data_IF_904299654678
#
_entry.id   IF_904299654678
#
_cell.length_a   1.000
_cell.length_b   1.000
_cell.length_c   1.000
_cell.angle_alpha   90.00
_cell.angle_beta   90.00
_cell.angle_gamma   90.00
#
_symmetry.space_group_name_H-M   'P 1'
#
loop_
_entity.id
_entity.type
_entity.pdbx_description
1 polymer ?
#
# COMPACT_ATOMS: atom_id res chain seq x y z
N UNK A 1 0.44 -9.46 -32.26
CA UNK A 1 1.28 -10.12 -31.91
C UNK A 1 1.56 -9.48 -30.43
N UNK A 2 1.37 -9.81 -29.91
CA UNK A 2 1.34 -8.66 -28.33
C UNK A 2 2.77 -8.73 -27.36
N UNK A 3 3.33 -7.67 -27.79
CA UNK A 3 4.71 -7.83 -27.18
C UNK A 3 4.85 -8.46 -25.57
N UNK A 4 5.37 -9.26 -25.31
CA UNK A 4 5.82 -10.33 -24.60
C UNK A 4 6.32 -9.29 -22.89
N UNK A 5 6.80 -7.89 -23.11
CA UNK A 5 7.24 -6.90 -21.75
C UNK A 5 6.21 -6.57 -21.24
N UNK A 6 4.94 -6.24 -21.81
CA UNK A 6 4.12 -5.21 -20.95
C UNK A 6 3.67 -5.35 -20.00
N UNK A 7 4.39 -4.44 -19.16
CA UNK A 7 4.36 -4.20 -17.61
C UNK A 7 3.03 -4.14 -17.16
N UNK A 8 2.59 -4.72 -15.71
CA UNK A 8 1.17 -4.53 -14.98
C UNK A 8 0.67 -3.16 -15.44
N UNK A 9 -0.43 -3.16 -16.27
CA UNK A 9 -1.32 -1.68 -16.00
C UNK A 9 -2.56 -2.03 -15.08
N UNK A 10 -2.31 -0.86 -13.86
CA UNK A 10 -2.90 -1.18 -12.76
C UNK A 10 -3.88 0.23 -12.99
N UNK A 11 -5.37 0.33 -12.96
CA UNK A 11 -5.77 1.45 -13.00
C UNK A 11 -6.67 1.64 -11.19
N UNK A 12 -6.99 2.47 -10.84
CA UNK A 12 -7.24 2.97 -9.85
C UNK A 12 -8.69 4.26 -10.02
N UNK A 13 -9.99 4.09 -9.03
CA UNK A 13 -10.27 5.42 -9.45
C UNK A 13 -11.75 5.52 -8.32
N UNK A 14 -11.76 6.15 -7.67
CA UNK A 14 -12.94 6.73 -6.79
C UNK A 14 -13.71 7.03 -7.90
N UNK A 15 -15.06 6.57 -7.78
CA UNK A 15 -16.01 6.71 -8.97
C UNK A 15 -17.44 7.12 -8.54
N UNK A 16 -17.41 7.73 -7.00
CA UNK A 16 -18.61 8.54 -6.50
C UNK A 16 -20.03 8.15 -6.87
N UNK A 17 -20.74 6.79 -6.85
CA UNK A 17 -21.07 5.93 -7.70
C UNK A 17 -21.14 5.98 -8.97
N UNK A 18 -20.52 4.11 -9.10
CA UNK A 18 -19.79 4.07 -10.52
C UNK A 18 -21.78 3.72 -11.61
N UNK A 19 -22.68 3.60 -11.15
CA UNK A 19 -23.61 2.81 -11.60
C UNK A 19 -24.47 4.10 -12.94
N UNK A 20 -23.86 5.54 -12.46
CA UNK A 20 -24.52 6.80 -13.08
C UNK A 20 -23.36 7.10 -14.61
N UNK A 21 -22.06 6.20 -14.51
CA UNK A 21 -21.44 6.37 -15.41
C UNK A 21 -20.77 5.16 -15.63
N UNK A 22 -21.56 4.01 -15.68
CA UNK A 22 -20.99 2.73 -16.38
C UNK A 22 -20.57 2.26 -17.98
N UNK A 23 -21.61 3.43 -18.77
CA UNK A 23 -21.21 3.68 -20.42
C UNK A 23 -19.78 3.93 -20.57
N UNK A 24 -19.47 5.16 -19.89
CA UNK A 24 -18.12 5.73 -19.95
C UNK A 24 -16.54 4.72 -19.48
N UNK A 25 -17.45 4.29 -18.31
CA UNK A 25 -16.08 3.53 -17.61
C UNK A 25 -15.94 1.94 -18.47
N UNK A 26 -17.07 1.89 -19.11
CA UNK A 26 -16.66 0.25 -20.40
C UNK A 26 -15.81 1.00 -21.29
N UNK A 27 -16.16 2.36 -22.18
CA UNK A 27 -15.51 2.63 -22.97
C UNK A 27 -14.00 2.53 -22.34
N UNK A 28 -14.00 3.49 -21.53
CA UNK A 28 -12.11 3.57 -20.79
C UNK A 28 -11.86 2.03 -20.37
N UNK A 29 -12.10 1.09 -20.15
CA UNK A 29 -11.99 -0.43 -19.90
C UNK A 29 -11.80 -1.16 -21.31
N UNK A 30 -12.40 -0.69 -22.37
CA UNK A 30 -12.35 -1.03 -24.06
C UNK A 30 -10.94 0.03 -24.52
N UNK A 31 -10.80 0.51 -23.94
CA UNK A 31 -10.26 1.57 -24.92
C UNK A 31 -8.16 1.29 -24.24
N UNK A 32 -8.14 1.60 -22.79
CA UNK A 32 -7.33 1.42 -22.50
C UNK A 32 -6.79 -0.20 -22.15
N UNK A 33 -7.69 -0.89 -21.79
CA UNK A 33 -7.80 -2.44 -21.98
C UNK A 33 -6.80 -2.74 -20.48
N UNK A 34 -6.73 -2.00 -19.27
CA UNK A 34 -6.41 -2.56 -17.82
C UNK A 34 -5.75 -3.47 -17.44
N UNK A 35 -5.12 -4.26 -16.89
CA UNK A 35 -4.90 -5.47 -16.25
C UNK A 35 -5.78 -6.05 -14.99
N UNK A 36 -5.75 -5.09 -14.32
CA UNK A 36 -6.18 -4.50 -12.73
C UNK A 36 -7.38 -3.25 -12.69
N UNK A 37 -7.91 -3.22 -12.04
CA UNK A 37 -9.28 -2.28 -11.82
C UNK A 37 -9.23 -1.91 -10.48
N UNK A 38 -8.71 -0.96 -9.55
CA UNK A 38 -9.42 -1.07 -8.37
C UNK A 38 -10.61 0.52 -8.45
N UNK A 39 -11.67 0.04 -7.58
CA UNK A 39 -12.71 1.15 -7.33
C UNK A 39 -13.05 1.50 -6.20
N UNK A 40 -13.06 2.17 -5.97
CA UNK A 40 -13.39 3.20 -4.49
C UNK A 40 -14.45 3.81 -4.62
N UNK A 41 -15.93 3.95 -3.50
CA UNK A 41 -17.04 4.61 -3.52
C UNK A 41 -17.80 4.65 -5.02
N UNK A 42 -17.94 2.72 -4.84
CA UNK A 42 -18.98 2.52 -5.49
C UNK A 42 -20.37 2.75 -5.70
N UNK A 43 -20.97 2.79 -4.59
CA UNK A 43 -21.90 3.02 -4.05
C UNK A 43 -22.72 2.11 -4.47
N UNK A 44 -22.83 0.24 -4.75
CA UNK A 44 -23.59 -0.08 -5.27
C UNK A 44 -24.51 -0.66 -4.46
N UNK A 45 -25.54 -0.72 -4.86
CA UNK A 45 -26.89 -1.89 -4.04
C UNK A 45 -26.69 -3.42 -4.61
N UNK A 46 -26.97 -4.18 -3.28
CA UNK A 46 -26.86 -5.42 -3.89
C UNK A 46 -27.28 -5.64 -4.99
N UNK A 47 -28.59 -5.52 -5.32
CA UNK A 47 -29.15 -5.77 -6.48
C UNK A 47 -28.64 -5.41 -8.25
N UNK A 48 -27.49 -4.31 -7.77
CA UNK A 48 -27.10 -4.32 -8.93
C UNK A 48 -25.86 -4.57 -9.33
N UNK A 49 -25.80 -5.84 -10.67
CA UNK A 49 -24.76 -6.23 -11.33
C UNK A 49 -24.56 -5.42 -12.21
N UNK A 50 -23.07 -5.65 -12.49
CA UNK A 50 -22.19 -5.16 -12.93
C UNK A 50 -21.41 -6.13 -14.11
N UNK A 51 -21.63 -6.40 -15.35
CA UNK A 51 -20.51 -7.16 -15.97
C UNK A 51 -19.77 -6.14 -17.35
N UNK A 52 -18.68 -7.02 -17.05
CA UNK A 52 -17.56 -5.91 -17.72
C UNK A 52 -16.83 -7.48 -18.78
N UNK A 53 -17.16 -7.47 -20.19
CA UNK A 53 -16.31 -8.66 -20.68
C UNK A 53 -14.61 -8.45 -20.40
N UNK A 54 -14.55 -10.17 -20.03
CA UNK A 54 -12.59 -10.13 -19.88
C UNK A 54 -12.39 -10.28 -18.49
N UNK A 55 -13.22 -9.71 -17.38
CA UNK A 55 -12.67 -9.17 -16.09
C UNK A 55 -13.76 -10.07 -15.39
N UNK A 56 -13.22 -10.57 -14.77
CA UNK A 56 -13.50 -10.92 -13.08
C UNK A 56 -13.86 -9.64 -11.78
N UNK A 57 -15.10 -9.53 -11.66
CA UNK A 57 -15.08 -8.40 -10.98
C UNK A 57 -15.81 -9.14 -9.29
N UNK A 58 -15.20 -8.53 -8.44
CA UNK A 58 -14.54 -8.82 -6.91
C UNK A 58 -15.26 -7.52 -6.39
N UNK A 59 -16.20 -7.15 -5.35
CA UNK A 59 -17.30 -6.08 -4.62
C UNK A 59 -16.96 -6.57 -3.47
N UNK A 60 -17.36 -5.45 -2.33
CA UNK A 60 -17.41 -5.36 -0.98
C UNK A 60 -18.43 -3.91 -1.28
N UNK A 61 -19.83 -4.55 -0.58
CA UNK A 61 -20.44 -3.58 -0.69
C UNK A 61 -20.51 -2.34 0.42
N UNK A 62 -21.11 -1.47 0.44
CA UNK A 62 -21.02 -0.20 1.45
C UNK A 62 -22.28 -0.71 2.48
N UNK A 63 -22.45 0.42 3.19
CA UNK A 63 -24.18 0.75 3.81
C UNK A 63 -25.19 1.35 2.66
N UNK A 64 -26.29 0.65 3.14
CA UNK A 64 -27.16 0.16 1.80
C UNK A 64 -28.60 1.81 2.63
N UNK A 65 -27.91 2.04 3.66
CA UNK A 65 -29.13 3.36 4.39
C UNK A 65 -28.15 4.71 5.13
N UNK A 66 -27.96 5.58 4.67
CA UNK A 66 -27.84 5.89 3.18
C UNK A 66 -27.04 4.96 2.03
N UNK A 67 -26.93 4.85 1.04
CA UNK A 67 -26.18 3.88 0.00
C UNK A 67 -24.83 4.72 0.23
N UNK A 68 -23.79 4.29 0.59
CA UNK A 68 -22.71 5.27 0.82
C UNK A 68 -21.04 3.75 0.50
N UNK A 69 -20.03 4.53 0.33
CA UNK A 69 -18.97 3.83 0.07
C UNK A 69 -18.81 2.57 -0.51
N UNK A 70 -18.15 1.45 -0.28
CA UNK A 70 -17.97 0.59 -1.07
C UNK A 70 -16.97 0.18 -2.11
N UNK A 71 -16.43 -0.81 -2.45
CA UNK A 71 -14.94 -1.17 -2.86
C UNK A 71 -15.10 -2.11 -4.06
N UNK A 72 -14.53 -2.36 -5.26
CA UNK A 72 -14.36 -3.24 -6.21
C UNK A 72 -13.19 -3.46 -6.62
N UNK A 73 -12.95 -4.80 -7.37
CA UNK A 73 -11.62 -5.37 -7.93
C UNK A 73 -12.01 -5.97 -9.31
N UNK A 74 -11.24 -5.04 -10.62
CA UNK A 74 -11.76 -6.26 -12.11
C UNK A 74 -10.23 -6.47 -12.14
N UNK A 75 -10.41 -7.97 -12.32
CA UNK A 75 -9.27 -8.63 -12.74
C UNK A 75 -9.43 -9.21 -13.85
N UNK A 76 -8.04 -8.77 -14.86
CA UNK A 76 -8.81 -9.65 -16.37
C UNK A 76 -8.01 -11.09 -16.29
N UNK A 77 -9.66 -11.85 -17.21
CA UNK A 77 -9.56 -13.25 -16.41
C UNK A 77 -8.09 -13.92 -17.58
N UNK A 78 -7.81 -13.69 -18.56
CA UNK A 78 -6.44 -14.61 -19.50
C UNK A 78 -5.28 -13.95 -19.13
N UNK A 79 -5.01 -13.14 -18.26
CA UNK A 79 -3.96 -12.48 -17.84
C UNK A 79 -3.15 -13.47 -17.33
N UNK A 80 -1.93 -13.66 -18.24
CA UNK A 80 -0.76 -14.65 -17.34
C UNK A 80 0.14 -13.45 -16.99
N UNK A 81 -0.01 -13.88 -15.14
CA UNK A 81 0.82 -12.50 -15.00
C UNK A 81 2.52 -13.60 -14.94
N UNK A 82 3.66 -12.95 -15.07
CA UNK A 82 4.48 -13.30 -14.66
C UNK A 82 4.56 -14.15 -13.16
N UNK A 83 5.37 -15.09 -13.35
CA UNK A 83 4.97 -15.63 -11.88
C UNK A 83 6.12 -14.90 -11.25
N UNK A 84 5.82 -14.18 -10.37
CA UNK A 84 6.53 -13.48 -9.13
C UNK A 84 8.00 -14.40 -9.58
N UNK A 85 9.16 -13.93 -9.81
CA UNK A 85 10.06 -14.98 -9.55
C UNK A 85 10.07 -15.11 -7.63
N UNK A 86 9.78 -16.69 -7.42
CA UNK A 86 9.90 -16.65 -5.83
C UNK A 86 11.17 -16.62 -5.37
N UNK A 87 11.30 -14.49 -4.93
CA UNK A 87 11.73 -14.60 -4.09
C UNK A 87 11.76 -15.04 -2.92
N UNK A 88 12.65 -16.20 -2.64
CA UNK A 88 12.08 -17.06 -1.34
C UNK A 88 11.14 -18.45 -1.16
N UNK A 89 11.89 -19.20 -2.59
CA UNK A 89 12.03 -20.75 -2.16
C UNK A 89 13.34 -20.96 -2.58
N UNK A 90 14.30 -20.13 -2.66
CA UNK A 90 15.84 -20.61 -2.96
C UNK A 90 16.70 -19.82 -1.47
N UNK A 91 16.28 -19.13 -0.58
CA UNK A 91 16.61 -18.72 0.42
C UNK A 91 16.53 -19.52 1.72
N UNK A 92 16.36 -21.26 1.32
CA UNK A 92 17.15 -22.09 2.30
C UNK A 92 18.44 -21.95 1.12
N UNK A 93 19.59 -21.12 1.89
CA UNK A 93 20.45 -21.44 2.27
C UNK A 93 20.51 -22.96 2.86
N UNK A 94 21.21 -24.08 2.48
CA UNK A 94 21.37 -25.15 3.27
C UNK A 94 21.72 -24.79 4.55
N UNK A 95 20.74 -24.99 5.19
CA UNK A 95 21.11 -24.64 6.44
C UNK A 95 22.09 -25.83 6.61
N UNK A 96 23.31 -25.40 7.45
CA UNK A 96 24.53 -26.36 7.35
C UNK A 96 24.15 -27.64 7.82
N UNK A 97 23.83 -29.13 7.39
CA UNK A 97 23.82 -29.81 8.14
C UNK A 97 25.17 -29.88 9.27
N UNK A 98 25.08 -29.49 10.29
CA UNK A 98 25.36 -29.26 11.53
C UNK A 98 26.16 -31.01 11.55
N UNK A 99 27.59 -31.01 11.29
CA UNK A 99 27.99 -32.42 11.07
C UNK A 99 27.24 -33.33 12.43
N UNK A 100 26.74 -34.44 11.78
CA UNK A 100 25.78 -35.55 13.13
C UNK A 100 27.24 -35.85 13.52
N UNK A 101 27.77 -35.63 14.44
CA UNK A 101 29.01 -36.15 15.12
C UNK A 101 27.63 -36.96 16.18
N UNK A 102 28.05 -38.22 16.41
CA UNK A 102 27.27 -39.45 16.57
C UNK A 102 26.71 -38.41 18.16
N UNK A 103 25.66 -38.71 19.11
CA UNK A 103 25.35 -38.14 19.79
C UNK A 103 26.30 -38.67 21.17
N UNK A 104 27.19 -38.09 21.55
CA UNK A 104 27.86 -38.48 22.79
C UNK A 104 27.08 -38.58 24.03
N UNK A 105 26.65 -39.64 24.92
CA UNK A 105 25.95 -39.54 25.79
C UNK A 105 26.45 -38.55 26.27
N UNK A 106 25.32 -37.33 27.53
CA UNK A 106 25.60 -36.71 28.08
C UNK A 106 25.63 -36.58 29.14
N UNK A 107 26.94 -37.10 29.72
CA UNK A 107 27.34 -37.48 30.84
C UNK A 107 27.47 -36.69 32.19
N UNK A 108 27.84 -35.59 32.20
CA UNK A 108 28.44 -35.00 33.03
C UNK A 108 27.21 -33.33 32.52
N UNK A 109 27.24 -32.57 34.26
CA UNK A 109 26.62 -31.68 34.17
C UNK A 109 26.91 -30.60 33.39
N UNK A 110 28.24 -30.52 33.53
CA UNK A 110 28.68 -29.51 32.24
C UNK A 110 28.23 -29.53 30.85
N UNK A 111 28.21 -30.78 30.78
CA UNK A 111 27.84 -30.72 28.86
C UNK A 111 26.23 -30.82 28.85
N UNK A 112 25.31 -30.96 29.75
CA UNK A 112 24.32 -30.56 29.79
C UNK A 112 23.98 -29.11 29.84
N UNK A 113 25.04 -27.98 30.32
CA UNK A 113 24.74 -26.66 30.38
C UNK A 113 24.96 -26.23 29.13
N UNK A 114 26.29 -26.93 28.53
CA UNK A 114 27.36 -26.36 27.43
C UNK A 114 26.37 -26.89 26.24
N UNK A 115 25.40 -27.62 25.88
CA UNK A 115 24.33 -28.40 25.14
C UNK A 115 22.78 -27.43 25.29
N UNK A 116 22.68 -26.73 26.16
CA UNK A 116 21.30 -25.73 26.55
C UNK A 116 22.15 -24.15 26.39
N UNK A 117 23.50 -23.95 26.14
CA UNK A 117 24.17 -22.96 25.87
C UNK A 117 23.83 -23.02 23.76
N UNK A 118 24.61 -23.65 23.81
CA UNK A 118 24.30 -24.07 22.26
C UNK A 118 23.18 -24.33 21.45
N UNK A 119 22.53 -24.83 22.05
CA UNK A 119 20.92 -25.45 21.68
C UNK A 119 20.37 -23.77 21.57
N UNK A 120 20.28 -22.61 22.69
CA UNK A 120 19.83 -21.55 22.68
C UNK A 120 20.75 -20.49 21.88
N UNK A 121 21.27 -20.29 21.44
CA UNK A 121 21.93 -19.44 20.39
C UNK A 121 21.71 -20.53 19.01
N UNK A 122 21.28 -21.49 18.73
CA UNK A 122 21.38 -21.92 17.77
C UNK A 122 19.89 -21.29 17.31
N UNK A 123 18.86 -21.29 18.31
CA UNK A 123 17.80 -20.48 18.58
C UNK A 123 17.64 -19.21 17.73
N UNK A 124 18.68 -18.75 18.62
CA UNK A 124 18.73 -17.08 18.46
C UNK A 124 19.40 -16.70 17.32
N UNK A 125 20.04 -17.67 16.84
CA UNK A 125 20.84 -17.13 15.32
C UNK A 125 19.66 -17.70 14.23
N UNK A 126 18.94 -18.79 14.63
CA UNK A 126 18.09 -18.86 13.34
C UNK A 126 17.26 -18.34 13.30
N UNK A 127 16.66 -17.51 14.67
CA UNK A 127 15.42 -16.87 14.93
C UNK A 127 16.58 -14.84 13.94
N UNK A 128 17.37 -14.72 14.09
CA UNK A 128 17.93 -13.51 13.44
C UNK A 128 18.22 -13.31 12.48
N UNK A 129 18.19 -14.99 11.35
CA UNK A 129 18.69 -15.28 10.01
C UNK A 129 17.10 -15.20 9.31
N UNK A 130 16.43 -15.62 10.11
CA UNK A 130 14.76 -15.84 9.36
C UNK A 130 14.25 -14.60 10.13
N UNK A 131 14.67 -13.44 10.60
CA UNK A 131 13.58 -12.55 10.59
C UNK A 131 14.52 -11.25 9.36
N UNK A 132 13.25 -10.48 8.86
CA UNK A 132 13.96 -9.80 8.48
C UNK A 132 13.78 -8.69 9.33
N UNK A 133 15.28 -7.77 8.99
CA UNK A 133 15.15 -6.47 9.55
C UNK A 133 14.17 -5.18 9.26
N UNK A 134 13.48 -5.23 10.40
CA UNK A 134 12.62 -3.99 10.53
C UNK A 134 13.24 -3.13 9.77
N UNK A 135 12.84 -2.80 8.44
CA UNK A 135 12.82 -1.68 8.00
C UNK A 135 12.84 -0.76 8.84
N UNK A 136 14.31 0.39 9.02
CA UNK A 136 14.38 1.54 9.43
C UNK A 136 13.67 1.85 10.20
N UNK A 137 12.33 2.28 11.41
CA UNK A 137 11.28 2.55 11.45
C UNK A 137 10.89 4.38 11.14
N UNK A 138 10.91 4.99 9.03
CA UNK A 138 11.05 6.18 8.89
C UNK A 138 9.67 6.50 9.80
N UNK A 139 10.36 7.79 10.67
CA UNK A 139 9.84 8.65 11.43
C UNK A 139 9.04 9.30 10.49
N UNK A 140 7.82 8.54 10.15
CA UNK A 140 6.42 9.41 9.17
C UNK A 140 6.05 10.32 9.67
N UNK A 141 6.12 12.27 9.68
CA UNK A 141 5.95 13.03 10.19
C UNK A 141 4.74 12.86 9.84
N UNK A 142 3.33 13.59 10.59
CA UNK A 142 1.77 13.11 9.81
C UNK A 142 1.48 14.58 9.17
N UNK A 143 1.31 14.50 7.87
CA UNK A 143 0.89 15.92 7.32
C UNK A 143 0.10 16.76 8.22
N UNK A 144 -0.04 18.30 8.27
CA UNK A 144 -0.80 19.25 8.97
C UNK A 144 -2.70 18.53 8.58
N UNK A 145 -3.37 18.62 9.54
CA UNK A 145 -4.73 17.84 9.42
C UNK A 145 -5.92 19.22 9.92
N UNK A 146 -6.71 19.00 8.61
CA UNK A 146 -7.51 20.10 9.13
C UNK A 146 -7.93 20.15 10.54
N UNK A 147 -8.14 22.00 10.64
CA UNK A 147 -8.51 21.88 12.06
C UNK A 147 -10.03 21.66 12.33
N UNK A 148 -10.37 21.42 13.72
CA UNK A 148 -12.33 21.33 14.03
C UNK A 148 -12.44 22.57 13.39
N UNK A 149 -12.37 23.98 14.11
CA UNK A 149 -12.58 25.29 13.74
C UNK A 149 -13.07 25.39 12.08
N UNK A 150 -12.09 24.82 11.29
CA UNK A 150 -12.23 25.02 9.87
C UNK A 150 -13.54 24.06 9.60
N UNK A 151 -13.52 22.90 10.03
CA UNK A 151 -14.79 21.72 9.76
C UNK A 151 -16.22 22.56 9.99
N UNK A 152 -16.12 22.97 11.17
CA UNK A 152 -17.21 23.77 12.11
C UNK A 152 -18.06 25.28 11.07
N UNK A 153 -16.78 25.89 10.19
CA UNK A 153 -17.19 27.18 9.62
C UNK A 153 -17.83 26.42 8.73
N UNK A 154 -17.16 24.99 7.50
CA UNK A 154 -17.47 24.93 6.70
C UNK A 154 -19.21 24.32 6.80
N UNK A 155 -19.83 23.74 7.33
CA UNK A 155 -20.64 23.26 7.74
C UNK A 155 -21.73 24.21 8.17
N UNK A 156 -21.17 25.46 8.88
CA UNK A 156 -22.02 26.92 9.26
C UNK A 156 -22.87 27.30 7.72
N UNK A 157 -21.38 27.40 6.70
CA UNK A 157 -21.30 28.30 5.92
C UNK A 157 -22.76 27.16 4.83
N UNK A 158 -22.70 26.11 4.89
CA UNK A 158 -23.44 25.07 3.69
C UNK A 158 -24.68 24.78 4.90
N UNK A 159 -25.23 25.35 5.78
CA UNK A 159 -26.05 25.02 6.06
C UNK A 159 -27.21 26.64 6.02
N UNK A 160 -26.21 27.58 6.45
CA UNK A 160 -27.09 29.00 6.33
C UNK A 160 -25.98 30.13 5.23
N UNK A 161 -25.31 29.38 4.53
CA UNK A 161 -24.95 30.16 3.50
C UNK A 161 -24.50 32.10 3.74
N UNK A 162 -23.74 31.24 5.17
CA UNK A 162 -23.37 33.21 5.77
C UNK A 162 -21.73 33.06 4.87
N UNK A 163 -22.00 34.53 4.69
CA UNK A 163 -20.12 34.90 3.77
C UNK A 163 -19.52 35.13 4.85
N UNK A 164 -19.57 35.29 5.77
CA UNK A 164 -18.65 35.42 7.21
C UNK A 164 -17.95 33.95 7.51
N UNK A 165 -18.92 33.15 7.56
CA UNK A 165 -18.44 31.52 7.96
C UNK A 165 -17.45 31.07 6.63
N UNK A 166 -17.96 31.32 5.03
CA UNK A 166 -17.48 31.16 4.10
C UNK A 166 -15.82 31.96 3.77
N UNK A 167 -16.04 33.29 4.84
CA UNK A 167 -14.80 33.72 4.58
C UNK A 167 -13.79 32.96 5.81
N UNK A 168 -13.93 32.71 7.10
CA UNK A 168 -13.28 32.26 7.93
C UNK A 168 -12.78 30.87 7.28
N UNK A 169 -13.71 29.69 7.04
CA UNK A 169 -13.81 28.36 5.87
C UNK A 169 -12.66 29.20 5.22
N UNK A 170 -12.51 29.78 4.75
CA UNK A 170 -11.24 30.23 2.83
C UNK A 170 -10.30 30.07 3.47
N UNK A 171 -10.39 31.11 5.10
CA UNK A 171 -9.08 31.47 5.88
C UNK A 171 -8.32 30.44 6.10
N UNK A 172 -9.01 29.17 7.07
CA UNK A 172 -8.16 28.57 7.41
C UNK A 172 -7.77 27.25 6.22
N UNK A 173 -8.48 27.31 5.03
CA UNK A 173 -8.17 26.66 3.80
C UNK A 173 -6.96 26.88 3.29
N UNK A 174 -6.77 28.61 2.96
CA UNK A 174 -5.49 29.00 2.95
C UNK A 174 -4.31 28.89 3.62
N UNK A 175 -4.35 28.66 5.34
CA UNK A 175 -3.68 28.76 6.21
C UNK A 175 -3.01 26.88 6.07
N UNK A 176 -3.98 26.08 6.19
CA UNK A 176 -3.79 24.59 5.63
C UNK A 176 -2.93 24.57 5.01
N UNK A 177 -3.26 25.01 3.29
CA UNK A 177 -2.54 25.01 2.16
C UNK A 177 -0.95 25.25 2.21
N UNK A 178 -0.96 26.38 2.82
CA UNK A 178 0.77 27.03 3.13
C UNK A 178 1.29 26.27 4.18
N UNK A 179 0.85 25.36 4.96
CA UNK A 179 1.35 24.57 6.08
C UNK A 179 1.73 23.08 5.49
N UNK A 180 0.62 22.57 4.56
CA UNK A 180 1.41 20.83 3.86
C UNK A 180 2.16 21.75 3.16
N UNK A 181 2.26 22.99 1.72
CA UNK A 181 3.43 22.82 1.16
C UNK A 181 4.87 23.51 1.68
N UNK A 182 4.66 23.61 2.54
CA UNK A 182 6.12 23.50 4.12
C UNK A 182 5.98 22.45 4.39
N UNK A 183 5.32 21.85 4.68
CA UNK A 183 5.55 20.21 5.04
C UNK A 183 6.12 19.30 4.16
N UNK A 184 5.47 19.33 2.98
CA UNK A 184 5.82 18.65 1.73
C UNK A 184 7.28 18.98 1.62
N UNK A 185 7.42 20.57 1.35
CA UNK A 185 9.28 21.02 0.94
C UNK A 185 9.96 20.51 1.98
N UNK A 186 9.94 20.59 3.17
CA UNK A 186 11.03 19.89 4.46
C UNK A 186 10.87 18.38 4.16
N UNK A 187 9.82 17.52 4.55
CA UNK A 187 9.69 16.05 3.68
C UNK A 187 10.84 15.95 2.81
N UNK A 188 10.65 16.65 1.46
CA UNK A 188 11.43 16.03 0.43
C UNK A 188 12.77 16.87 0.69
N UNK A 189 13.17 18.27 1.59
CA UNK A 189 14.13 18.44 1.99
C UNK A 189 15.22 17.14 2.95
N UNK A 190 14.73 16.38 3.72
CA UNK A 190 15.01 15.64 4.49
C UNK A 190 15.23 14.06 3.91
N UNK A 191 14.35 13.88 2.71
CA UNK A 191 14.59 12.53 2.14
C UNK A 191 15.45 12.66 1.18
N UNK A 192 15.86 13.97 0.54
CA UNK A 192 16.86 14.12 -0.42
C UNK A 192 18.34 14.09 0.16
N UNK A 193 18.35 14.39 1.45
CA UNK A 193 19.95 14.92 2.33
C UNK A 193 19.77 13.15 3.39
N UNK A 194 18.67 12.37 3.36
CA UNK A 194 19.03 10.89 3.84
C UNK A 194 19.50 10.13 2.62
N UNK A 195 20.00 10.36 1.56
CA UNK A 195 20.54 9.57 0.36
C UNK A 195 22.15 9.72 0.30
N UNK A 196 22.08 8.21 0.13
CA UNK A 196 23.37 8.09 0.06
C UNK A 196 23.89 7.20 -0.90
N UNK A 197 25.19 7.33 -1.19
CA UNK A 197 25.67 6.62 -2.54
C UNK A 197 25.79 5.43 -2.62
N UNK A 198 26.22 4.90 -1.65
CA UNK A 198 26.78 3.79 -0.77
C UNK A 198 25.12 2.41 -0.73
N UNK A 199 24.58 2.87 -0.52
CA UNK A 199 23.35 2.39 -0.20
C UNK A 199 22.61 2.65 -1.22
N UNK A 200 21.78 1.50 -1.85
CA UNK A 200 20.95 1.54 -3.31
C UNK A 200 19.99 2.36 -3.03
N UNK A 201 19.87 3.12 -2.22
CA UNK A 201 18.39 4.40 -1.97
C UNK A 201 18.54 5.34 -3.37
N UNK A 202 19.19 5.55 -3.96
CA UNK A 202 19.52 6.70 -4.85
C UNK A 202 18.92 5.85 -6.43
N UNK A 203 19.17 4.45 -6.51
CA UNK A 203 17.92 3.65 -7.40
C UNK A 203 16.73 3.91 -6.81
N UNK A 204 16.35 3.62 -6.03
CA UNK A 204 14.87 3.77 -5.54
C UNK A 204 13.98 5.00 -5.49
N UNK A 205 14.77 5.88 -5.19
CA UNK A 205 14.35 7.73 -5.82
C UNK A 205 14.13 7.94 -6.94
N UNK A 206 15.20 7.48 -7.45
CA UNK A 206 14.72 8.13 -9.27
C UNK A 206 13.36 7.18 -9.58
N UNK A 207 12.98 6.02 -9.53
CA UNK A 207 12.00 4.97 -10.39
C UNK A 207 10.92 5.73 -10.00
N UNK A 208 10.55 6.26 -8.75
CA UNK A 208 9.36 7.13 -8.13
C UNK A 208 9.00 8.82 -8.64
N UNK A 209 10.23 8.99 -9.36
CA UNK A 209 10.00 10.48 -10.15
C UNK A 209 9.47 10.30 -11.57
N UNK A 210 9.73 8.95 -12.11
CA UNK A 210 9.23 8.65 -13.52
C UNK A 210 7.68 8.57 -13.39
N UNK A 211 6.88 7.97 -12.64
CA UNK A 211 5.48 7.34 -12.56
C UNK A 211 4.53 8.77 -11.89
N UNK A 212 4.84 9.80 -12.51
CA UNK A 212 3.58 10.73 -12.89
C UNK A 212 3.73 11.13 -14.32
#
# INVERSE_FOLDING_TARGET
MSDPFTGLKICYWNANGIYSKLTDFKNFVHNHNPDVILLQETMLKPTQTIFIPNYNFFRNDGPQNPVSGGTAILIKINRKFPRFPQQHQNNYHEVPTLPTTASKPLSSLNDLETAVDNLTTNIITAYNLASKPLHNKRTYFLPPIRSRNEIEQEKNWQKYRDPFSKHLYNRAQSILRKEIKIYNESTWATELAALNTEDSSLITAKNSKETF
#
